data_IF_730329020311
#
_entry.id   IF_730329020311
#
_cell.length_a   1.000
_cell.length_b   1.000
_cell.length_c   1.000
_cell.angle_alpha   90.00
_cell.angle_beta   90.00
_cell.angle_gamma   90.00
#
_symmetry.space_group_name_H-M   'P 1'
#
loop_
_entity.id
_entity.type
_entity.pdbx_description
1 polymer ?
#
# COMPACT_ATOMS: atom_id res chain seq x y z
N UNK A 1 3.48 -18.97 0.66
CA UNK A 1 2.22 -18.74 1.21
C UNK A 1 0.87 -18.32 0.86
N UNK A 2 0.20 -19.03 1.24
CA UNK A 2 -0.48 -18.72 0.79
C UNK A 2 -1.99 -18.31 0.60
N UNK A 3 -2.60 -18.62 0.13
CA UNK A 3 -4.19 -18.06 0.18
C UNK A 3 -4.58 -17.08 1.46
N UNK A 4 -3.25 -17.44 2.27
CA UNK A 4 -3.74 -16.70 3.50
C UNK A 4 -4.69 -15.52 3.80
N UNK A 5 -5.00 -14.48 3.22
CA UNK A 5 -5.60 -13.53 3.89
C UNK A 5 -7.51 -13.36 3.00
N UNK A 6 -7.60 -14.40 2.43
CA UNK A 6 -9.19 -14.78 2.38
C UNK A 6 -10.14 -14.69 3.26
N UNK A 7 -9.44 -14.93 4.57
CA UNK A 7 -11.17 -14.75 5.44
C UNK A 7 -10.86 -14.09 6.33
N UNK A 8 -11.67 -12.77 6.63
CA UNK A 8 -11.91 -11.74 7.43
C UNK A 8 -13.09 -12.45 8.20
N UNK A 9 -12.81 -12.82 9.61
CA UNK A 9 -14.29 -13.37 10.26
C UNK A 9 -15.10 -12.78 10.52
N UNK A 10 -15.15 -11.49 10.52
CA UNK A 10 -16.66 -10.69 9.84
C UNK A 10 -17.16 -10.56 8.72
N UNK A 11 -16.83 -11.20 7.57
CA UNK A 11 -17.10 -10.85 6.13
C UNK A 11 -17.20 -9.33 5.78
N UNK A 12 -16.51 -9.26 4.93
CA UNK A 12 -16.16 -8.37 4.16
C UNK A 12 -16.69 -7.59 2.77
N UNK A 13 -17.35 -6.81 2.17
CA UNK A 13 -17.53 -6.14 0.87
C UNK A 13 -16.62 -7.09 0.15
N UNK A 14 -15.55 -7.87 0.06
CA UNK A 14 -14.77 -8.67 -0.65
C UNK A 14 -14.76 -9.84 -0.09
N UNK A 15 -16.34 -10.38 0.16
CA UNK A 15 -16.79 -11.56 -0.43
C UNK A 15 -16.39 -12.77 0.42
N UNK A 16 -16.17 -12.47 1.58
CA UNK A 16 -15.02 -13.81 2.62
C UNK A 16 -16.12 -15.04 2.94
N UNK A 17 -17.40 -14.86 2.60
CA UNK A 17 -17.94 -15.95 2.75
C UNK A 17 -18.40 -16.36 4.24
N UNK A 18 -19.19 -17.29 4.05
CA UNK A 18 -19.76 -17.85 5.89
C UNK A 18 -19.25 -19.05 6.36
N UNK A 19 -17.53 -18.78 6.21
CA UNK A 19 -16.99 -19.95 6.26
C UNK A 19 -16.41 -19.58 8.12
N UNK A 20 -16.89 -20.82 8.59
CA UNK A 20 -16.39 -20.90 10.34
C UNK A 20 -14.89 -21.51 10.60
N UNK A 21 -13.83 -21.25 11.11
CA UNK A 21 -12.43 -21.71 11.54
C UNK A 21 -12.31 -22.07 12.79
N UNK A 22 -12.31 -23.10 12.73
CA UNK A 22 -11.84 -23.56 14.38
C UNK A 22 -11.13 -24.08 14.46
N UNK A 23 -9.63 -24.14 15.49
CA UNK A 23 -10.25 -22.93 16.78
C UNK A 23 -10.10 -21.49 15.93
N UNK A 24 -11.48 -20.81 16.25
CA UNK A 24 -11.67 -19.28 15.75
C UNK A 24 -10.24 -18.21 15.97
N UNK A 25 -9.66 -18.14 17.09
CA UNK A 25 -8.76 -16.86 17.72
C UNK A 25 -7.32 -17.59 17.09
N UNK A 26 -6.90 -18.90 17.13
CA UNK A 26 -5.62 -19.15 16.94
C UNK A 26 -5.73 -19.12 15.50
N UNK A 27 -6.21 -19.79 15.03
CA UNK A 27 -6.39 -19.50 13.46
C UNK A 27 -6.95 -18.09 12.15
N UNK A 28 -7.85 -17.10 12.93
CA UNK A 28 -8.21 -16.22 12.47
C UNK A 28 -7.20 -14.88 13.21
N UNK A 29 -6.69 -15.00 14.08
CA UNK A 29 -5.96 -14.17 14.52
C UNK A 29 -4.42 -14.25 13.90
N UNK A 30 -3.68 -15.30 13.77
CA UNK A 30 -2.62 -15.81 13.19
C UNK A 30 -2.51 -15.75 12.14
N UNK A 31 -3.95 -16.51 11.10
CA UNK A 31 -3.65 -16.61 9.48
C UNK A 31 -4.16 -15.37 8.79
N UNK A 32 -5.03 -14.38 9.15
CA UNK A 32 -5.57 -13.31 9.00
C UNK A 32 -5.24 -11.97 9.64
N UNK A 33 -4.31 -11.94 10.11
CA UNK A 33 -3.36 -11.34 10.52
C UNK A 33 -2.82 -9.87 9.49
N UNK A 34 -2.25 -10.86 8.52
CA UNK A 34 -1.86 -11.04 7.08
C UNK A 34 -2.78 -10.02 6.28
N UNK A 35 -3.71 -10.11 6.30
CA UNK A 35 -4.56 -8.77 5.46
C UNK A 35 -4.47 -7.37 6.13
N UNK A 36 -4.32 -7.34 7.19
CA UNK A 36 -3.92 -5.68 8.75
C UNK A 36 -2.60 -5.54 8.10
N UNK A 37 -1.37 -6.36 8.25
CA UNK A 37 -0.29 -6.09 8.12
C UNK A 37 0.03 -5.65 6.14
N UNK A 38 -0.56 -6.12 5.60
CA UNK A 38 -0.84 -5.93 4.05
C UNK A 38 -1.18 -4.46 3.63
N UNK A 39 -2.68 -4.38 4.23
CA UNK A 39 -3.71 -2.83 4.10
C UNK A 39 -2.98 -2.24 4.40
N UNK A 40 -1.81 -2.14 5.79
CA UNK A 40 -1.25 -1.17 6.52
C UNK A 40 0.52 -0.67 5.54
N UNK A 41 0.94 -1.48 5.02
CA UNK A 41 2.26 -1.57 4.62
C UNK A 41 1.57 -0.92 2.75
N UNK A 42 0.73 -1.21 2.10
CA UNK A 42 0.08 -0.49 1.05
C UNK A 42 -0.49 0.70 1.19
N UNK A 43 -1.28 0.77 2.49
CA UNK A 43 -1.62 2.26 2.81
C UNK A 43 -0.77 3.13 3.47
N UNK A 44 0.63 2.72 3.72
CA UNK A 44 2.07 3.38 4.09
C UNK A 44 2.32 3.69 2.69
N UNK A 45 2.40 3.20 1.41
CA UNK A 45 3.20 3.74 0.39
C UNK A 45 2.59 4.64 -0.12
N UNK A 46 1.10 4.80 -0.28
CA UNK A 46 -0.05 5.92 -0.78
C UNK A 46 0.34 7.34 0.64
N UNK A 47 0.07 7.19 1.37
CA UNK A 47 1.12 8.08 2.73
C UNK A 47 2.09 8.67 2.43
N UNK A 48 2.85 8.19 1.79
CA UNK A 48 4.43 8.67 1.47
C UNK A 48 4.12 9.25 0.35
N UNK A 49 3.78 8.66 -0.45
CA UNK A 49 2.91 9.51 -1.76
C UNK A 49 3.04 10.63 -2.06
N UNK A 50 2.05 10.38 -1.12
CA UNK A 50 1.04 11.93 -1.30
C UNK A 50 1.38 12.72 -0.09
N UNK A 51 1.92 12.66 0.86
CA UNK A 51 2.77 13.54 1.42
C UNK A 51 4.29 14.01 0.69
N UNK A 52 5.29 13.02 0.08
CA UNK A 52 5.57 13.43 -0.77
C UNK A 52 5.37 14.83 -2.05
N UNK A 53 4.50 13.98 -2.75
CA UNK A 53 3.58 15.44 -3.56
C UNK A 53 3.55 16.50 -2.79
N UNK A 54 3.01 16.90 -1.32
CA UNK A 54 2.91 17.69 -1.07
C UNK A 54 3.91 18.72 -0.36
N UNK A 55 4.57 17.98 -0.05
CA UNK A 55 5.92 18.38 0.25
C UNK A 55 7.21 19.13 -1.17
N UNK A 56 6.58 18.38 -2.04
CA UNK A 56 7.68 19.10 -3.26
C UNK A 56 6.84 20.34 -3.58
N UNK A 57 5.11 20.50 -3.65
CA UNK A 57 4.38 21.74 -3.67
C UNK A 57 4.77 22.96 -2.71
N UNK A 58 4.93 22.91 -1.62
CA UNK A 58 5.26 23.60 -0.95
C UNK A 58 6.38 23.88 -0.42
N UNK A 59 7.37 23.25 -1.04
CA UNK A 59 8.80 23.40 -0.62
C UNK A 59 9.66 23.81 -1.67
N UNK A 60 10.79 25.26 -1.87
CA UNK A 60 11.81 24.82 -3.46
C UNK A 60 12.69 23.72 -2.83
N UNK A 61 13.37 23.33 -3.84
CA UNK A 61 14.68 22.60 -4.35
C UNK A 61 15.15 22.55 -2.96
N UNK A 62 15.82 23.43 -2.53
CA UNK A 62 16.60 23.98 -1.32
C UNK A 62 16.15 23.50 0.08
N UNK A 63 14.60 23.97 0.24
CA UNK A 63 14.55 23.80 1.06
C UNK A 63 14.03 22.04 1.65
N UNK A 64 13.67 21.51 0.44
CA UNK A 64 13.52 19.97 0.62
C UNK A 64 14.47 19.32 0.67
N UNK A 65 15.44 19.78 -0.07
CA UNK A 65 16.67 19.25 0.08
C UNK A 65 17.56 19.03 2.00
N UNK A 66 17.52 20.20 2.24
CA UNK A 66 17.52 21.07 3.70
C UNK A 66 16.65 20.32 4.81
N UNK A 67 15.37 19.77 4.65
CA UNK A 67 14.50 19.06 5.83
C UNK A 67 14.51 17.54 5.50
N UNK A 68 14.58 17.07 4.18
CA UNK A 68 14.53 15.66 4.06
C UNK A 68 15.99 14.78 3.51
N UNK A 69 16.34 15.94 3.04
CA UNK A 69 17.70 15.43 2.29
C UNK A 69 17.63 14.52 0.97
N UNK A 70 16.80 14.89 0.71
CA UNK A 70 15.88 14.09 -0.55
C UNK A 70 16.07 15.03 -1.49
N UNK A 71 16.33 14.52 -3.13
CA UNK A 71 15.93 15.28 -4.63
C UNK A 71 13.98 15.29 -4.26
N UNK A 72 13.84 16.58 -5.35
CA UNK A 72 12.74 16.04 -5.80
C UNK A 72 12.57 15.49 -7.03
N UNK A 73 10.86 14.35 -6.32
CA UNK A 73 10.76 13.49 -7.86
C UNK A 73 10.24 13.85 -9.35
N UNK A 74 9.52 15.02 -8.94
CA UNK A 74 9.01 15.85 -10.21
C UNK A 74 7.36 15.25 -10.56
N UNK A 75 6.70 14.23 -9.19
CA UNK A 75 5.61 13.48 -9.61
C UNK A 75 4.13 13.98 -10.07
N UNK A 76 3.68 13.55 -11.08
CA UNK A 76 2.85 13.91 -11.95
C UNK A 76 1.90 13.10 -11.15
N UNK A 77 1.08 14.40 -11.05
CA UNK A 77 -0.70 14.29 -9.92
C UNK A 77 -1.84 13.35 -10.76
N UNK A 78 -1.38 13.58 -12.39
CA UNK A 78 -2.77 12.98 -12.73
C UNK A 78 -2.12 11.51 -13.61
N UNK A 79 -0.93 11.13 -13.46
CA UNK A 79 -0.30 10.05 -13.66
C UNK A 79 0.05 9.01 -12.08
N UNK A 80 -0.75 8.57 -11.20
CA UNK A 80 -0.91 8.48 -10.27
C UNK A 80 -1.27 7.10 -10.13
N UNK A 81 -0.86 6.00 -10.43
CA UNK A 81 -1.39 4.36 -10.64
C UNK A 81 -1.69 3.98 -9.20
N UNK A 82 -1.35 3.95 -8.65
CA UNK A 82 -1.03 3.47 -6.89
C UNK A 82 -2.48 4.03 -6.46
N UNK A 83 -3.38 2.91 -5.93
CA UNK A 83 -4.55 3.86 -4.74
C UNK A 83 -4.40 3.13 -3.39
N UNK A 84 -5.50 3.93 -2.65
CA UNK A 84 -5.72 2.85 -1.43
C UNK A 84 -6.72 1.79 -1.20
N UNK A 85 -6.19 1.10 -0.59
CA UNK A 85 -7.00 -0.25 0.00
C UNK A 85 -7.75 -0.18 1.39
N UNK A 86 -8.92 -0.82 1.09
CA UNK A 86 -10.27 -1.09 2.56
C UNK A 86 -10.68 -1.85 2.08
N UNK A 87 -10.92 -3.35 3.54
CA UNK A 87 -11.84 -3.83 3.05
C UNK A 87 -13.20 -3.73 3.26
N UNK A 88 -13.92 -2.74 4.03
CA UNK A 88 -14.64 -1.78 4.52
C UNK A 88 -15.14 -0.97 3.58
N UNK A 89 -14.97 -0.51 2.13
CA UNK A 89 -15.68 0.41 1.43
C UNK A 89 -17.19 0.51 0.64
N UNK A 90 -17.52 1.23 0.55
CA UNK A 90 -18.83 1.34 -0.21
C UNK A 90 -18.44 1.27 -1.71
N UNK A 91 -19.05 0.74 -2.69
CA UNK A 91 -18.92 1.12 -4.16
C UNK A 91 -18.29 2.47 -4.71
N UNK A 92 -19.02 3.29 -4.10
CA UNK A 92 -19.29 4.82 -4.12
C UNK A 92 -17.67 5.42 -4.20
N UNK A 93 -16.99 4.65 -3.36
CA UNK A 93 -15.28 5.12 -2.71
C UNK A 93 -14.08 4.57 -3.82
N UNK A 94 -14.77 3.65 -4.76
CA UNK A 94 -13.61 3.26 -5.43
C UNK A 94 -13.10 4.53 -6.14
N UNK A 95 -13.85 5.05 -7.06
CA UNK A 95 -13.18 6.30 -7.50
C UNK A 95 -13.89 7.52 -6.66
N UNK A 96 -12.65 8.32 -6.50
CA UNK A 96 -12.64 9.73 -5.69
C UNK A 96 -12.22 10.51 -6.19
N UNK A 97 -12.30 11.92 -5.78
CA UNK A 97 -11.21 13.31 -5.46
C UNK A 97 -10.98 13.57 -4.67
N UNK A 98 -10.02 13.79 -4.00
CA UNK A 98 -8.88 13.84 -3.03
C UNK A 98 -8.08 15.35 -3.33
N UNK A 99 -7.81 15.83 -2.45
CA UNK A 99 -7.12 17.26 -1.95
C UNK A 99 -7.82 18.30 -2.48
N UNK A 100 -9.35 18.19 -2.00
CA UNK A 100 -10.27 19.36 -2.18
C UNK A 100 -9.92 20.16 -0.85
N UNK A 101 -9.29 21.72 -1.12
CA UNK A 101 -8.88 22.32 -0.22
C UNK A 101 -7.39 23.09 0.03
N UNK A 102 -6.98 23.66 0.93
CA UNK A 102 -5.97 24.26 0.45
C UNK A 102 -4.57 23.52 0.99
N UNK A 103 -3.27 24.33 0.53
CA UNK A 103 -2.58 23.78 0.62
C UNK A 103 -2.12 22.73 1.45
N UNK A 104 -3.02 22.59 2.56
CA UNK A 104 -2.74 21.63 3.51
C UNK A 104 -3.04 20.15 2.90
N UNK A 105 -3.76 19.90 1.82
CA UNK A 105 -4.53 19.73 0.88
C UNK A 105 -4.01 18.43 0.18
N UNK A 106 -3.00 19.08 -0.28
CA UNK A 106 -2.03 18.20 -1.11
C UNK A 106 -2.71 19.10 -2.95
N UNK A 107 -2.62 17.83 -3.37
CA UNK A 107 -3.16 17.93 -5.05
C UNK A 107 -4.48 17.29 -4.83
N UNK A 108 -5.54 18.36 -5.90
CA UNK A 108 -6.64 17.98 -6.36
C UNK A 108 -6.74 16.69 -7.28
N UNK A 109 -6.56 15.60 -7.41
CA UNK A 109 -6.67 14.42 -8.00
C UNK A 109 -7.94 13.17 -8.14
N UNK A 110 -7.78 12.82 -8.86
CA UNK A 110 -8.57 11.19 -8.95
C UNK A 110 -7.86 10.06 -7.90
N UNK A 111 -8.09 8.96 -6.95
CA UNK A 111 -7.74 8.58 -6.46
C UNK A 111 -9.01 7.62 -5.97
N UNK A 112 -8.77 6.61 -5.48
CA UNK A 112 -9.52 5.28 -5.59
C UNK A 112 -9.06 4.04 -4.23
N UNK A 113 -10.09 3.79 -3.70
CA UNK A 113 -9.99 2.37 -2.67
C UNK A 113 -10.26 1.30 -3.72
N UNK A 114 -9.22 0.33 -3.69
CA UNK A 114 -9.59 -1.11 -3.77
C UNK A 114 -9.82 -1.79 -2.52
N UNK A 115 -9.77 -3.16 -2.49
CA UNK A 115 -10.07 -4.14 -1.53
C UNK A 115 -7.85 -4.33 -1.16
N UNK A 116 -8.08 -5.44 0.16
CA UNK A 116 -6.94 -5.58 0.27
C UNK A 116 -6.55 -6.85 -0.73
N UNK A 117 -7.17 -7.39 -0.91
CA UNK A 117 -7.20 -8.75 -1.88
C UNK A 117 -6.44 -8.57 -3.53
N UNK A 118 -7.00 -7.50 -3.86
CA UNK A 118 -6.28 -6.58 -5.11
C UNK A 118 -5.04 -5.65 -5.14
N UNK A 119 -4.36 -5.62 -4.01
CA UNK A 119 -3.44 -5.44 -3.82
C UNK A 119 -1.94 -6.08 -4.43
N UNK A 120 -1.20 -5.65 -4.85
CA UNK A 120 -0.04 -5.75 -5.41
C UNK A 120 0.90 -6.73 -4.55
N UNK A 121 1.05 -6.31 -3.28
CA UNK A 121 1.98 -7.08 -1.80
C UNK A 121 1.24 -8.09 -2.29
N UNK A 122 -0.39 -9.08 -2.22
CA UNK A 122 -0.78 -10.28 -2.16
C UNK A 122 -0.29 -11.25 -3.02
N UNK A 123 -0.18 -10.51 -4.35
CA UNK A 123 0.62 -11.00 -5.76
C UNK A 123 2.14 -11.29 -5.17
N UNK A 124 2.75 -10.24 -4.40
CA UNK A 124 4.18 -10.56 -4.46
C UNK A 124 4.46 -11.63 -3.04
N UNK A 125 3.38 -11.44 -1.91
CA UNK A 125 3.34 -12.99 -1.02
C UNK A 125 3.40 -14.03 -1.75
N UNK A 126 2.70 -14.20 -2.92
CA UNK A 126 2.38 -15.15 -3.17
C UNK A 126 3.70 -16.30 -3.65
N UNK A 127 4.53 -15.26 -4.36
CA UNK A 127 5.88 -15.83 -4.49
C UNK A 127 7.43 -15.16 -4.37
N UNK A 128 7.03 -14.69 -2.74
CA UNK A 128 8.54 -14.67 -2.13
C UNK A 128 8.42 -15.53 -1.58
N UNK A 129 10.16 -15.41 -1.45
CA UNK A 129 10.70 -16.13 -0.84
C UNK A 129 11.61 -16.58 0.86
N UNK A 130 11.30 -15.06 1.11
CA UNK A 130 12.33 -15.01 2.34
C UNK A 130 12.41 -13.28 2.37
N UNK A 131 12.31 -12.66 3.72
CA UNK A 131 12.61 -11.35 3.98
C UNK A 131 13.05 -10.28 2.90
N UNK A 132 14.27 -10.57 2.32
CA UNK A 132 15.42 -10.13 1.72
C UNK A 132 14.31 -9.99 0.02
N UNK A 133 13.95 -11.07 -0.21
CA UNK A 133 12.95 -10.96 -1.54
C UNK A 133 12.15 -10.15 -1.59
N UNK A 134 11.13 -10.11 -0.16
CA UNK A 134 10.13 -9.41 -0.18
C UNK A 134 10.28 -7.84 -0.08
N UNK A 135 11.21 -7.17 0.25
CA UNK A 135 12.13 -6.30 0.22
C UNK A 135 12.21 -5.61 -0.99
N UNK A 136 13.47 -6.37 -1.31
CA UNK A 136 13.48 -5.78 -2.88
C UNK A 136 12.12 -6.00 -4.03
N UNK A 137 10.73 -7.08 -4.39
CA UNK A 137 10.07 -6.71 -4.75
C UNK A 137 9.09 -5.69 -4.48
N UNK A 138 9.02 -5.13 -3.42
CA UNK A 138 8.05 -4.47 -2.88
C UNK A 138 8.62 -3.20 -3.26
N UNK A 139 10.09 -3.20 -3.48
CA UNK A 139 10.77 -1.59 -3.56
C UNK A 139 10.31 -1.52 -5.17
N UNK A 140 10.26 -2.27 -5.75
CA UNK A 140 10.11 -2.14 -7.74
C UNK A 140 8.95 -1.83 -7.68
N UNK A 141 7.71 -2.25 -6.96
CA UNK A 141 6.51 -1.33 -6.80
C UNK A 141 6.46 -0.36 -7.87
N UNK A 142 5.43 0.19 -9.06
CA UNK A 142 5.38 1.20 -9.41
C UNK A 142 4.27 2.52 -8.98
N UNK A 143 4.36 3.64 -8.22
CA UNK A 143 3.21 4.22 -7.34
C UNK A 143 3.07 5.30 -8.49
N UNK A 144 3.87 6.11 -9.26
CA UNK A 144 3.37 6.65 -9.81
C UNK A 144 4.24 6.82 -10.92
N UNK A 145 3.82 7.80 -11.75
CA UNK A 145 5.18 8.64 -12.60
C UNK A 145 5.35 10.26 -12.63
N UNK A 146 6.57 10.44 -12.75
CA UNK A 146 7.09 11.45 -13.11
C UNK A 146 6.52 12.25 -14.28
N UNK A 147 7.14 13.70 -14.20
CA UNK A 147 6.59 14.96 -15.48
C UNK A 147 7.45 14.23 -16.98
N UNK A 148 8.45 13.57 -16.99
CA UNK A 148 8.96 13.00 -17.84
C UNK A 148 8.66 11.48 -18.16
N UNK A 149 7.86 10.83 -17.66
CA UNK A 149 7.15 9.74 -18.03
C UNK A 149 7.77 8.34 -17.01
N UNK A 150 8.79 8.63 -16.71
CA UNK A 150 9.60 7.79 -15.47
C UNK A 150 8.66 7.23 -14.75
N UNK A 151 8.88 6.22 -14.35
CA UNK A 151 7.99 5.44 -12.82
C UNK A 151 9.30 5.80 -11.88
N UNK A 152 7.81 6.20 -10.77
CA UNK A 152 8.11 6.62 -9.39
C UNK A 152 7.89 5.34 -8.72
N UNK A 153 8.89 4.62 -7.67
CA UNK A 153 8.93 3.20 -7.10
C UNK A 153 9.07 3.33 -5.84
N UNK A 154 8.29 2.50 -5.05
CA UNK A 154 8.53 2.01 -3.44
C UNK A 154 9.81 2.61 -2.81
N UNK A 155 10.88 2.61 -3.85
CA UNK A 155 12.47 2.22 -3.75
C UNK A 155 13.02 4.49 -3.59
N UNK A 156 12.33 4.60 -4.62
CA UNK A 156 12.51 6.17 -4.92
C UNK A 156 11.56 7.02 -3.82
N UNK A 157 11.06 6.43 -2.89
CA UNK A 157 10.06 7.37 -2.05
C UNK A 157 11.02 7.04 -0.58
N UNK A 158 11.94 5.77 -0.64
CA UNK A 158 12.53 4.80 0.32
C UNK A 158 11.31 4.66 1.53
N UNK A 159 10.30 4.05 0.91
CA UNK A 159 9.35 3.03 1.90
C UNK A 159 9.32 1.69 1.97
N UNK A 160 10.06 1.46 0.86
CA UNK A 160 10.09 -0.06 0.84
C UNK A 160 10.59 -0.63 2.26
N UNK A 161 11.56 -0.74 2.81
CA UNK A 161 11.95 -0.83 4.13
C UNK A 161 11.10 -1.09 5.23
N UNK A 162 10.15 0.12 5.49
CA UNK A 162 9.15 -0.27 6.10
C UNK A 162 7.85 -0.81 5.64
N UNK A 163 7.65 -0.64 4.54
CA UNK A 163 6.52 -2.15 4.39
C UNK A 163 6.76 -2.81 4.35
N UNK A 164 8.71 -3.71 4.21
CA UNK A 164 8.72 -4.68 4.39
C UNK A 164 8.71 -5.35 5.53
N UNK A 165 9.14 -4.62 6.68
CA UNK A 165 8.76 -4.22 8.33
C UNK A 165 7.18 -4.65 8.21
N UNK A 166 6.58 -4.00 8.11
CA UNK A 166 5.31 -4.28 8.24
C UNK A 166 4.76 -5.73 8.31
N UNK A 167 5.37 -6.25 6.80
CA UNK A 167 4.77 -7.29 6.25
C UNK A 167 5.61 -8.59 6.85
N UNK A 168 6.90 -8.33 7.81
CA UNK A 168 7.77 -9.34 8.18
C UNK A 168 7.37 -10.92 9.02
N UNK A 169 6.10 -10.84 9.42
CA UNK A 169 5.39 -11.86 10.01
C UNK A 169 4.28 -12.49 8.84
N UNK A 170 4.15 -11.96 7.71
CA UNK A 170 3.30 -12.25 6.65
C UNK A 170 3.61 -13.81 6.03
N UNK A 171 4.57 -13.24 6.02
CA UNK A 171 6.07 -14.24 5.02
C UNK A 171 6.41 -15.56 5.55
N UNK A 172 5.49 -15.97 6.92
CA UNK A 172 5.76 -16.97 7.39
C UNK A 172 4.82 -18.25 6.78
N UNK A 173 5.28 -19.51 6.79
CA UNK A 173 4.57 -20.54 6.19
C UNK A 173 3.19 -20.79 6.67
N UNK A 174 2.36 -21.36 6.59
CA UNK A 174 0.83 -21.48 7.38
C UNK A 174 0.95 -23.26 6.97
N UNK A 175 0.37 -23.96 7.68
CA UNK A 175 0.17 -25.38 7.10
C UNK A 175 -0.35 -25.80 5.91
N UNK A 176 -1.19 -24.74 5.36
CA UNK A 176 -2.11 -25.31 4.42
C UNK A 176 -0.97 -24.94 2.94
N UNK A 177 0.18 -24.73 3.19
CA UNK A 177 1.32 -23.86 2.52
C UNK A 177 2.30 -24.71 2.23
#
# INVERSE_FOLDING_TARGET
PSGGPTMNIKGTAAGGGNALLIPMTEFSMGLTGDINDLMNAHNLAMVALTARMQHERNYTDEQLARLTGMRRLEIDPTRVEFGWVIDFCAQALRDIIIGIGGRSDGYMMRSRFGIAVSSELMAILAIVRDLADLRRRVGEITLAFDQLGNPVTTTDLEVAGAMAAWMRNTINPTLCC
#
